data_IF_918219044882
#
_entry.id   IF_918219044882
#
_cell.length_a   1.000
_cell.length_b   1.000
_cell.length_c   1.000
_cell.angle_alpha   90.00
_cell.angle_beta   90.00
_cell.angle_gamma   90.00
#
_symmetry.space_group_name_H-M   'P 1'
#
loop_
_entity.id
_entity.type
_entity.pdbx_description
1 polymer ?
#
# COMPACT_ATOMS: atom_id res chain seq x y z
N UNK A 1 12.68 30.53 17.40
CA UNK A 1 12.93 30.21 16.38
C UNK A 1 11.75 28.63 15.98
N UNK A 2 11.07 28.41 15.67
CA UNK A 2 10.26 27.71 15.27
C UNK A 2 11.13 26.57 14.42
N UNK A 3 11.91 25.82 14.81
CA UNK A 3 12.54 24.74 13.37
C UNK A 3 11.02 23.90 12.75
N UNK A 4 10.82 24.54 12.32
CA UNK A 4 9.57 23.73 11.22
C UNK A 4 10.34 22.69 10.39
N UNK A 5 10.23 21.12 11.32
CA UNK A 5 10.15 19.96 10.85
C UNK A 5 9.57 19.60 9.49
N UNK A 6 9.93 19.55 8.09
CA UNK A 6 8.93 18.98 7.26
C UNK A 6 8.34 17.80 7.77
N UNK A 7 7.29 17.53 6.84
CA UNK A 7 6.42 16.35 6.86
C UNK A 7 7.07 15.42 5.68
N UNK A 8 7.59 14.05 5.92
CA UNK A 8 7.85 13.38 4.69
C UNK A 8 6.43 12.45 4.69
N UNK A 9 6.00 12.76 3.04
CA UNK A 9 4.86 11.68 2.64
C UNK A 9 5.58 10.43 2.07
N UNK A 10 5.53 9.27 2.20
CA UNK A 10 5.85 8.28 0.69
C UNK A 10 4.74 7.48 0.20
N UNK A 11 4.75 7.83 -1.06
CA UNK A 11 3.75 7.00 -1.53
C UNK A 11 4.29 5.51 -2.34
N UNK A 12 4.01 4.51 -2.05
CA UNK A 12 4.03 3.40 -2.09
C UNK A 12 2.93 2.96 -3.44
N UNK A 13 3.16 3.53 -4.61
CA UNK A 13 2.91 2.85 -5.89
C UNK A 13 2.87 1.49 -6.18
N UNK A 14 2.97 0.28 -6.07
CA UNK A 14 2.86 -0.92 -6.04
C UNK A 14 2.71 -0.83 -7.63
N UNK A 15 3.69 -1.87 -8.34
CA UNK A 15 3.68 -2.19 -9.89
C UNK A 15 4.15 -0.61 -10.84
N UNK A 16 4.85 0.24 -10.51
CA UNK A 16 5.13 1.41 -11.20
C UNK A 16 7.03 0.76 -12.31
N UNK A 17 6.43 0.17 -13.50
CA UNK A 17 7.33 0.61 -14.24
C UNK A 17 8.12 1.54 -14.82
N UNK A 18 9.25 1.70 -14.94
CA UNK A 18 9.78 3.04 -15.04
C UNK A 18 9.88 3.60 -16.39
N UNK A 19 9.73 2.34 -17.53
CA UNK A 19 9.90 2.10 -19.10
C UNK A 19 8.62 2.92 -19.52
N UNK A 20 7.59 2.48 -18.55
CA UNK A 20 6.01 2.65 -19.03
C UNK A 20 5.88 4.33 -18.44
N UNK A 21 6.29 4.67 -17.34
CA UNK A 21 6.27 5.91 -17.08
C UNK A 21 7.20 6.91 -17.67
N UNK A 22 7.62 6.71 -18.27
CA UNK A 22 8.68 7.39 -19.32
C UNK A 22 7.95 7.37 -20.43
N UNK A 23 7.57 6.19 -21.20
CA UNK A 23 7.18 6.46 -22.42
C UNK A 23 5.59 6.85 -22.25
N UNK A 24 5.16 7.26 -21.25
CA UNK A 24 3.83 7.89 -21.26
C UNK A 24 4.18 9.87 -20.79
N UNK A 25 5.28 9.61 -20.31
CA UNK A 25 5.18 11.10 -20.00
C UNK A 25 5.21 11.70 -18.57
N UNK A 26 4.59 10.61 -17.40
CA UNK A 26 3.68 10.63 -16.01
C UNK A 26 5.16 10.55 -15.12
N UNK A 27 6.08 9.92 -15.63
CA UNK A 27 6.88 9.95 -14.62
C UNK A 27 7.47 10.90 -13.59
N UNK A 28 7.43 12.44 -14.43
CA UNK A 28 8.09 13.15 -13.68
C UNK A 28 6.68 13.82 -12.16
N UNK A 29 5.69 13.34 -12.28
CA UNK A 29 3.94 13.23 -11.78
C UNK A 29 4.55 12.82 -10.40
N UNK A 30 5.15 11.39 -10.35
CA UNK A 30 5.95 10.89 -9.27
C UNK A 30 7.34 11.51 -8.89
N UNK A 31 8.00 12.32 -9.32
CA UNK A 31 9.41 12.74 -8.87
C UNK A 31 9.80 13.58 -9.66
N UNK A 32 10.50 14.74 -8.82
CA UNK A 32 11.19 15.53 -10.08
C UNK A 32 12.29 14.91 -10.76
N UNK A 33 12.95 14.17 -10.08
CA UNK A 33 13.73 13.40 -9.98
C UNK A 33 13.77 11.60 -9.85
N UNK A 34 13.73 11.12 -11.01
CA UNK A 34 13.43 9.91 -11.00
C UNK A 34 14.44 8.98 -11.52
N UNK A 35 14.08 7.64 -10.71
CA UNK A 35 15.25 6.86 -11.13
C UNK A 35 14.62 5.23 -11.02
N UNK A 36 15.38 4.80 -12.03
CA UNK A 36 14.90 3.09 -12.02
C UNK A 36 15.44 2.28 -10.71
N UNK A 37 15.25 1.54 -10.02
CA UNK A 37 15.96 0.72 -8.76
C UNK A 37 15.90 -0.65 -9.12
N UNK A 38 16.96 -1.10 -8.61
CA UNK A 38 16.98 -2.59 -8.47
C UNK A 38 16.84 -3.51 -7.50
N UNK A 39 15.46 -4.30 -8.21
CA UNK A 39 14.79 -5.19 -7.04
C UNK A 39 15.37 -6.51 -7.05
N UNK A 40 15.30 -7.41 -6.22
CA UNK A 40 15.56 -9.25 -6.07
C UNK A 40 14.15 -9.88 -6.14
N UNK A 41 14.57 -11.39 -6.45
CA UNK A 41 13.52 -12.01 -6.68
C UNK A 41 13.40 -13.19 -5.61
N UNK A 42 12.29 -13.56 -5.53
CA UNK A 42 12.25 -14.61 -4.45
C UNK A 42 12.91 -16.06 -5.02
N UNK A 43 13.84 -16.43 -4.52
CA UNK A 43 14.55 -17.81 -5.20
C UNK A 43 14.12 -18.61 -5.53
N UNK A 44 12.71 -18.85 -4.90
CA UNK A 44 11.09 -20.44 -5.31
C UNK A 44 10.40 -19.62 -6.04
N UNK A 45 9.87 -18.57 -6.17
CA UNK A 45 9.23 -17.80 -7.43
C UNK A 45 10.02 -17.45 -9.07
N UNK A 46 11.29 -17.22 -8.45
CA UNK A 46 11.58 -16.67 -10.06
C UNK A 46 11.58 -15.32 -10.34
N UNK A 47 10.94 -15.04 -9.31
CA UNK A 47 10.14 -13.08 -9.82
C UNK A 47 10.20 -12.54 -8.61
N UNK A 48 10.51 -10.98 -8.50
CA UNK A 48 10.34 -10.17 -7.56
C UNK A 48 8.48 -10.53 -6.67
N UNK A 49 8.52 -9.97 -5.35
CA UNK A 49 7.17 -10.47 -5.19
C UNK A 49 6.92 -9.04 -3.97
N UNK A 50 6.01 -8.96 -3.65
CA UNK A 50 5.54 -7.52 -2.83
C UNK A 50 5.62 -7.30 -1.23
N UNK A 51 4.98 -9.58 -1.14
CA UNK A 51 5.61 -10.17 0.42
C UNK A 51 6.74 -9.74 0.73
N UNK A 52 7.82 -9.60 0.54
CA UNK A 52 9.30 -9.80 0.72
C UNK A 52 9.68 -8.63 0.51
N UNK A 53 9.55 -7.68 -0.24
CA UNK A 53 10.08 -6.59 -0.30
C UNK A 53 9.78 -5.21 -0.46
N UNK A 54 8.61 -5.06 0.51
CA UNK A 54 8.04 -4.05 1.66
C UNK A 54 8.73 -4.28 2.77
N UNK A 55 9.12 -5.37 3.50
CA UNK A 55 9.26 -5.72 4.25
C UNK A 55 11.28 -5.28 4.84
N UNK A 56 11.80 -5.13 3.24
CA UNK A 56 13.06 -4.66 2.65
C UNK A 56 13.24 -3.51 2.58
N UNK A 57 12.57 -2.99 1.93
CA UNK A 57 11.98 -1.27 1.65
C UNK A 57 11.88 -0.44 3.10
N UNK A 58 11.21 -1.25 3.94
CA UNK A 58 10.88 -0.16 5.34
C UNK A 58 12.15 -0.63 6.47
N UNK A 59 12.89 -1.90 5.83
CA UNK A 59 13.83 -2.14 7.02
C UNK A 59 15.43 -1.57 6.22
N UNK A 60 15.49 -1.47 4.95
CA UNK A 60 17.03 -1.28 4.02
C UNK A 60 17.36 -2.81 4.53
N UNK A 61 16.79 -4.33 4.89
CA UNK A 61 17.66 -5.29 5.01
C UNK A 61 16.90 -6.05 4.23
N UNK A 62 17.54 -7.23 3.36
CA UNK A 62 16.98 -8.12 2.71
C UNK A 62 16.14 -9.15 3.66
N UNK A 63 15.62 -10.15 2.79
CA UNK A 63 14.71 -11.40 3.53
C UNK A 63 15.38 -11.97 4.80
N UNK A 64 16.48 -12.35 4.58
CA UNK A 64 17.65 -13.32 5.39
C UNK A 64 17.84 -12.52 6.68
N UNK A 65 17.48 -11.09 6.89
CA UNK A 65 17.56 -10.93 8.39
C UNK A 65 16.06 -9.82 8.98
N UNK A 66 15.40 -10.12 8.14
CA UNK A 66 14.03 -9.50 8.65
C UNK A 66 13.25 -11.46 8.93
N UNK A 67 13.48 -12.61 8.19
CA UNK A 67 13.05 -13.61 7.79
C UNK A 67 11.50 -13.57 7.54
N UNK A 68 11.15 -12.66 6.26
CA UNK A 68 10.29 -12.65 5.87
C UNK A 68 9.69 -13.25 4.00
N UNK A 69 9.56 -13.97 3.98
CA UNK A 69 9.54 -14.65 2.73
C UNK A 69 8.62 -14.56 1.89
N UNK A 70 7.68 -14.36 0.43
CA UNK A 70 6.87 -14.50 -0.47
C UNK A 70 6.67 -16.16 -0.36
N UNK A 71 8.12 -17.12 -0.51
CA UNK A 71 8.21 -19.09 -0.40
C UNK A 71 9.05 -18.98 0.02
N UNK A 72 8.99 -20.44 0.64
CA UNK A 72 10.57 -20.91 1.45
C UNK A 72 9.96 -22.53 0.96
N UNK A 73 10.93 -23.08 1.01
CA UNK A 73 11.33 -24.76 0.63
C UNK A 73 10.31 -25.81 1.93
N UNK A 74 10.19 -25.36 3.05
CA UNK A 74 9.10 -26.32 4.05
C UNK A 74 7.97 -25.43 3.80
N UNK A 75 7.70 -24.52 3.43
CA UNK A 75 6.22 -23.93 3.46
C UNK A 75 5.62 -23.78 1.60
N UNK A 76 5.14 -25.28 1.88
CA UNK A 76 4.39 -25.47 0.31
C UNK A 76 3.25 -24.46 0.11
N UNK A 77 3.48 -23.29 -0.97
CA UNK A 77 2.88 -22.72 -1.07
C UNK A 77 1.59 -21.67 0.23
N UNK A 78 2.20 -21.31 1.03
CA UNK A 78 1.69 -20.40 2.24
C UNK A 78 0.20 -19.72 1.74
N UNK A 79 0.30 -19.18 0.20
CA UNK A 79 -0.10 -17.93 -0.26
C UNK A 79 -1.20 -18.93 -1.32
N UNK A 80 -1.10 -19.97 -1.52
CA UNK A 80 -2.05 -20.68 -2.74
C UNK A 80 -3.19 -22.05 -2.29
N UNK A 81 -2.42 -22.54 -0.40
CA UNK A 81 -3.22 -24.03 -0.34
C UNK A 81 -3.73 -24.24 0.55
N UNK A 82 -4.30 -23.02 1.49
CA UNK A 82 -5.22 -23.06 2.91
C UNK A 82 -6.60 -23.11 2.82
N UNK A 83 -7.14 -22.15 1.79
CA UNK A 83 -8.24 -21.39 1.25
C UNK A 83 -8.64 -21.63 0.14
N UNK A 84 -7.80 -21.98 -0.67
CA UNK A 84 -8.17 -22.27 -2.49
C UNK A 84 -8.38 -24.26 -2.65
N UNK A 85 -8.00 -24.43 -2.02
CA UNK A 85 -7.65 -26.41 -1.55
C UNK A 85 -9.13 -26.75 -0.72
N UNK A 86 -9.60 -25.41 0.43
CA UNK A 86 -10.98 -26.17 1.25
C UNK A 86 -12.05 -25.74 0.07
N UNK A 87 -12.11 -24.27 -0.81
CA UNK A 87 -12.76 -24.16 -1.67
C UNK A 87 -12.70 -24.84 -2.89
N UNK A 88 -12.06 -25.38 -3.58
CA UNK A 88 -11.74 -26.23 -4.73
C UNK A 88 -12.73 -27.73 -4.24
N UNK A 89 -12.36 -28.33 -2.81
CA UNK A 89 -12.80 -29.31 -2.38
C UNK A 89 -14.42 -29.05 -1.86
N UNK A 90 -15.09 -28.21 -1.30
CA UNK A 90 -16.86 -27.48 -1.88
C UNK A 90 -17.12 -27.64 -3.09
N UNK A 91 -16.84 -26.72 -4.20
CA UNK A 91 -17.80 -26.96 -5.31
C UNK A 91 -17.33 -28.08 -6.31
N UNK A 92 -16.94 -29.46 -5.94
CA UNK A 92 -16.79 -30.77 -6.48
C UNK A 92 -17.95 -31.61 -5.49
N UNK A 93 -18.80 -31.50 -4.85
CA UNK A 93 -19.75 -31.98 -3.96
C UNK A 93 -21.14 -30.86 -4.02
N UNK A 94 -22.54 -32.28 -3.93
CA UNK A 94 -24.07 -31.68 -3.77
C UNK A 94 -24.21 -31.25 -2.30
N UNK A 95 -23.37 -29.91 -1.97
CA UNK A 95 -23.71 -29.53 -0.41
C UNK A 95 -24.60 -28.41 -0.55
N UNK A 96 -25.62 -28.70 0.25
CA UNK A 96 -26.86 -27.88 0.09
C UNK A 96 -26.30 -25.96 0.66
N UNK A 97 -26.86 -25.36 -0.10
CA UNK A 97 -26.58 -23.56 -0.13
C UNK A 97 -26.70 -22.44 1.52
N UNK A 98 -27.26 -23.52 2.02
CA UNK A 98 -27.49 -22.79 3.50
C UNK A 98 -25.85 -23.48 4.47
N UNK A 99 -25.58 -24.70 4.13
CA UNK A 99 -24.05 -25.18 4.70
C UNK A 99 -23.20 -24.63 3.73
N UNK A 100 -22.54 -24.25 2.43
CA UNK A 100 -22.23 -23.50 1.93
C UNK A 100 -22.24 -22.06 2.59
N UNK A 101 -23.18 -21.01 2.86
CA UNK A 101 -23.56 -19.91 3.27
C UNK A 101 -22.94 -19.80 4.75
N UNK A 102 -22.90 -20.70 5.27
CA UNK A 102 -22.72 -20.88 7.30
C UNK A 102 -21.17 -21.48 6.65
N UNK A 103 -20.77 -22.47 5.98
CA UNK A 103 -19.59 -22.66 6.02
C UNK A 103 -18.60 -21.37 5.57
N UNK A 104 -19.01 -20.73 4.52
CA UNK A 104 -18.47 -19.14 4.13
C UNK A 104 -18.20 -17.98 4.90
N UNK A 105 -19.59 -18.08 5.68
CA UNK A 105 -19.20 -17.27 7.10
C UNK A 105 -18.41 -17.52 7.56
N UNK A 106 -18.32 -18.71 7.89
CA UNK A 106 -17.06 -19.00 9.31
C UNK A 106 -15.86 -19.12 8.64
N UNK A 107 -15.50 -19.31 7.08
CA UNK A 107 -14.76 -19.26 6.38
C UNK A 107 -14.06 -17.68 6.77
N UNK A 108 -14.80 -16.86 6.22
CA UNK A 108 -14.58 -15.13 6.68
C UNK A 108 -14.58 -14.64 8.19
N UNK A 109 -15.12 -15.38 8.83
CA UNK A 109 -15.31 -14.97 10.66
C UNK A 109 -13.66 -15.88 10.77
N UNK A 110 -13.29 -16.68 10.41
CA UNK A 110 -12.56 -17.82 11.02
C UNK A 110 -11.28 -17.43 9.95
N UNK A 111 -11.45 -16.50 9.35
CA UNK A 111 -10.56 -15.96 8.19
C UNK A 111 -8.97 -16.51 9.04
N UNK A 112 -8.60 -17.06 8.27
CA UNK A 112 -7.25 -17.46 8.98
C UNK A 112 -6.29 -16.28 8.75
N UNK A 113 -5.92 -15.78 9.97
CA UNK A 113 -5.04 -14.42 10.09
C UNK A 113 -4.33 -14.83 9.46
N UNK A 114 -3.94 -13.96 7.83
CA UNK A 114 -2.91 -14.10 7.39
C UNK A 114 -2.16 -13.91 8.02
N UNK A 115 -0.66 -14.01 8.39
CA UNK A 115 0.17 -14.13 9.72
C UNK A 115 0.91 -12.62 8.75
N UNK A 116 0.68 -11.56 8.71
CA UNK A 116 0.86 -10.09 8.25
C UNK A 116 1.82 -9.68 9.82
N UNK A 117 2.93 -9.60 9.66
CA UNK A 117 3.53 -9.28 10.13
C UNK A 117 3.61 -7.22 11.06
N UNK A 118 3.44 -7.65 12.46
CA UNK A 118 2.86 -6.34 13.20
C UNK A 118 4.19 -5.38 13.34
N UNK A 119 4.42 -4.01 14.00
CA UNK A 119 5.54 -3.57 15.01
C UNK A 119 5.92 -4.40 15.86
N UNK A 120 5.68 -5.32 16.27
CA UNK A 120 5.82 -6.03 17.53
C UNK A 120 6.87 -7.09 16.67
N UNK A 121 6.94 -7.48 15.41
CA UNK A 121 7.23 -9.11 14.92
C UNK A 121 8.89 -8.14 14.88
N UNK A 122 9.24 -7.00 14.42
CA UNK A 122 10.15 -6.25 13.93
C UNK A 122 11.19 -6.00 15.52
N UNK A 123 10.54 -4.94 16.29
CA UNK A 123 10.85 -4.69 17.94
C UNK A 123 11.49 -5.80 18.20
N UNK A 124 10.11 -6.76 18.30
CA UNK A 124 11.18 -8.41 19.44
C UNK A 124 12.37 -8.83 19.39
N UNK A 125 12.62 -8.78 17.30
CA UNK A 125 13.80 -9.36 16.77
C UNK A 125 14.85 -7.88 16.44
N UNK A 126 14.64 -6.74 17.25
CA UNK A 126 15.32 -5.62 17.04
C UNK A 126 15.69 -5.62 15.73
N UNK A 127 15.04 -5.46 14.88
CA UNK A 127 15.05 -5.21 13.66
C UNK A 127 14.42 -3.76 13.59
N UNK A 128 15.17 -2.47 13.40
CA UNK A 128 14.51 -1.36 13.01
C UNK A 128 13.87 -0.98 11.74
N UNK A 129 12.94 -0.50 11.77
CA UNK A 129 11.94 0.50 10.76
C UNK A 129 11.98 2.02 10.53
N UNK A 130 11.55 2.07 9.18
CA UNK A 130 12.06 3.50 9.17
C UNK A 130 11.00 4.53 9.87
N UNK A 131 10.08 3.46 10.91
CA UNK A 131 9.06 4.43 11.64
C UNK A 131 9.29 4.44 13.33
N UNK A 132 10.41 3.80 13.41
CA UNK A 132 10.72 3.99 14.61
C UNK A 132 11.93 5.39 15.02
N UNK A 133 11.56 5.48 16.01
CA UNK A 133 11.46 7.22 16.83
C UNK A 133 11.38 7.91 16.03
N UNK A 134 9.84 8.00 15.49
CA UNK A 134 9.45 9.06 14.76
C UNK A 134 7.53 8.74 15.42
N UNK A 135 7.31 10.35 15.20
CA UNK A 135 5.85 10.52 14.97
C UNK A 135 5.05 10.30 13.65
N UNK A 136 5.05 8.58 13.63
CA UNK A 136 4.57 8.12 11.95
C UNK A 136 3.40 7.81 11.47
N UNK A 137 2.76 7.45 10.76
CA UNK A 137 1.27 7.07 9.96
C UNK A 137 1.95 6.30 9.12
N UNK A 138 2.10 4.68 9.15
CA UNK A 138 1.98 3.60 8.30
C UNK A 138 0.27 3.42 7.69
N UNK A 139 0.08 3.01 6.82
CA UNK A 139 -1.04 2.88 5.61
C UNK A 139 -0.92 1.39 4.73
N UNK A 140 -1.44 0.41 5.35
CA UNK A 140 -1.85 -0.53 4.21
C UNK A 140 -0.36 -1.68 3.99
N UNK A 141 0.74 -0.92 4.39
CA UNK A 141 2.59 -1.15 4.49
C UNK A 141 2.39 -3.09 4.62
N UNK A 142 2.53 -3.54 3.17
CA UNK A 142 2.78 -5.27 3.44
C UNK A 142 3.81 -5.61 4.39
N UNK A 143 2.86 -6.45 5.55
CA UNK A 143 3.75 -6.71 6.54
C UNK A 143 3.90 -6.12 7.51
N UNK A 144 3.47 -5.21 7.27
CA UNK A 144 3.30 -4.30 8.63
C UNK A 144 2.05 -3.70 8.81
N UNK A 145 1.54 -4.55 9.42
CA UNK A 145 0.09 -4.11 9.63
C UNK A 145 0.03 -3.08 11.56
N UNK A 146 -0.71 -2.38 11.20
CA UNK A 146 -0.49 -1.20 12.53
C UNK A 146 -2.60 -0.92 12.80
N UNK A 147 -2.83 -0.61 14.02
CA UNK A 147 -3.94 -0.74 14.57
C UNK A 147 -4.80 0.61 13.82
N UNK A 148 -3.97 1.17 13.05
CA UNK A 148 -4.23 2.50 12.45
C UNK A 148 -4.61 1.53 11.21
N UNK A 149 -4.47 0.96 10.87
CA UNK A 149 -4.98 0.07 9.92
C UNK A 149 -6.34 -0.27 10.00
N UNK A 150 -5.98 -1.47 11.43
CA UNK A 150 -7.44 -2.09 11.56
C UNK A 150 -8.76 -0.70 12.41
N UNK A 151 -8.19 0.09 12.83
CA UNK A 151 -9.33 1.22 12.88
C UNK A 151 -10.08 1.87 11.58
N UNK A 152 -9.05 1.71 10.82
CA UNK A 152 -9.34 2.53 9.54
C UNK A 152 -10.14 1.28 8.67
N UNK A 153 -10.41 0.01 8.58
CA UNK A 153 -10.88 -1.19 7.84
C UNK A 153 -9.87 -1.06 6.72
N UNK A 154 -8.54 -0.54 6.60
CA UNK A 154 -7.53 -0.71 5.50
C UNK A 154 -6.98 -2.67 5.40
N UNK A 155 -8.15 -3.31 5.06
CA UNK A 155 -7.87 -5.01 5.07
C UNK A 155 -6.42 -4.87 4.03
N UNK A 156 -5.86 -5.95 4.60
CA UNK A 156 -4.64 -6.66 3.61
C UNK A 156 -4.61 -7.81 2.99
N UNK A 157 -6.31 -8.33 3.26
CA UNK A 157 -6.28 -9.87 2.19
C UNK A 157 -7.09 -9.25 0.88
N UNK A 158 -6.22 -8.88 -0.22
CA UNK A 158 -6.66 -8.41 -1.46
C UNK A 158 -7.07 -9.76 -2.30
N UNK A 159 -6.63 -10.81 -1.57
CA UNK A 159 -7.39 -12.12 -2.72
C UNK A 159 -8.95 -12.11 -2.14
N UNK A 160 -9.14 -12.20 -0.90
CA UNK A 160 -10.63 -12.20 -0.13
C UNK A 160 -11.20 -10.54 -0.73
N UNK A 161 -10.69 -9.88 -1.29
CA UNK A 161 -11.19 -8.52 -1.17
C UNK A 161 -11.55 -8.59 -3.13
N UNK A 162 -10.45 -8.92 -3.64
CA UNK A 162 -10.70 -9.07 -5.39
C UNK A 162 -11.26 -10.34 -5.37
N UNK A 163 -11.69 -11.14 -4.58
CA UNK A 163 -11.92 -12.74 -5.25
C UNK A 163 -13.17 -12.49 -5.70
N UNK A 164 -14.22 -11.80 -5.61
CA UNK A 164 -15.53 -11.62 -6.32
C UNK A 164 -14.98 -10.48 -7.91
N UNK A 165 -14.25 -10.19 -7.76
CA UNK A 165 -13.79 -9.47 -9.15
C UNK A 165 -13.13 -10.12 -10.15
N UNK A 166 -12.29 -10.99 -9.54
CA UNK A 166 -11.25 -12.35 -10.13
C UNK A 166 -11.55 -13.05 -10.36
N UNK A 167 -11.45 -14.01 -11.59
CA UNK A 167 -11.18 -15.29 -11.76
C UNK A 167 -9.91 -15.79 -11.89
N UNK A 168 -9.57 -16.54 -11.39
CA UNK A 168 -7.91 -17.32 -11.27
C UNK A 168 -8.28 -18.60 -11.82
N UNK A 169 -7.02 -18.14 -13.34
CA UNK A 169 -7.19 -19.53 -14.30
C UNK A 169 -5.82 -20.03 -13.65
N UNK A 170 -5.43 -21.14 -13.89
CA UNK A 170 -3.87 -21.83 -13.79
C UNK A 170 -3.41 -22.61 -15.49
N UNK A 171 -2.89 -22.27 -15.99
CA UNK A 171 -2.57 -22.21 -17.22
C UNK A 171 -1.80 -23.53 -17.55
N UNK A 172 -2.11 -24.44 -18.58
CA UNK A 172 -1.15 -26.07 -18.38
C UNK A 172 0.33 -25.94 -17.90
N UNK A 173 0.94 -24.39 -18.21
CA UNK A 173 2.55 -24.06 -17.54
C UNK A 173 2.49 -24.34 -16.26
N UNK A 174 1.51 -24.10 -15.40
CA UNK A 174 1.11 -23.89 -14.19
C UNK A 174 1.16 -22.39 -13.51
N UNK A 175 1.02 -21.44 -14.96
CA UNK A 175 1.28 -19.90 -14.72
C UNK A 175 -0.09 -19.66 -14.58
N UNK A 176 -0.38 -18.49 -13.11
CA UNK A 176 -1.57 -18.06 -12.35
C UNK A 176 -2.10 -16.83 -13.27
N UNK A 177 -2.98 -16.60 -13.95
CA UNK A 177 -3.56 -15.70 -14.92
C UNK A 177 -4.61 -15.40 -14.17
N UNK A 178 -4.95 -14.14 -13.96
CA UNK A 178 -6.21 -13.32 -13.19
C UNK A 178 -6.80 -12.91 -14.50
N UNK A 179 -7.80 -12.96 -14.78
CA UNK A 179 -8.84 -12.54 -14.84
C UNK A 179 -10.09 -11.57 -14.50
N UNK A 180 -11.16 -10.42 -15.13
CA UNK A 180 -12.19 -9.78 -14.59
C UNK A 180 -12.95 -10.65 -14.44
N UNK A 181 -13.52 -11.20 -13.33
CA UNK A 181 -15.37 -11.84 -13.27
C UNK A 181 -16.48 -10.63 -13.35
N UNK A 182 -16.28 -9.20 -13.72
CA UNK A 182 -17.09 -8.49 -13.40
C UNK A 182 -16.57 -7.59 -15.21
N UNK A 183 -17.80 -6.89 -15.17
CA UNK A 183 -17.45 -5.88 -15.81
C UNK A 183 -16.55 -4.87 -15.55
N UNK A 184 -15.47 -4.02 -16.37
CA UNK A 184 -14.37 -3.27 -16.07
C UNK A 184 -14.75 -2.07 -14.92
N UNK A 185 -15.73 -1.20 -15.68
CA UNK A 185 -16.09 0.05 -14.95
C UNK A 185 -16.78 -0.84 -13.70
N UNK A 186 -16.66 -1.67 -13.01
CA UNK A 186 -17.15 -1.91 -11.31
C UNK A 186 -15.84 -2.76 -11.15
N UNK A 187 -14.63 -2.95 -11.64
CA UNK A 187 -13.55 -3.49 -11.15
C UNK A 187 -12.40 -1.85 -11.20
N UNK A 188 -12.81 -0.75 -11.79
CA UNK A 188 -11.94 0.27 -11.84
C UNK A 188 -12.99 0.96 -10.94
N UNK A 189 -14.14 1.13 -10.60
CA UNK A 189 -14.88 1.56 -9.34
C UNK A 189 -14.42 0.90 -8.09
N UNK A 190 -13.97 -0.41 -7.96
CA UNK A 190 -13.50 -0.62 -6.66
C UNK A 190 -12.11 -0.58 -6.25
N UNK A 191 -11.31 -0.26 -7.72
CA UNK A 191 -9.67 0.05 -7.17
C UNK A 191 -9.47 1.39 -7.25
N UNK A 192 -10.54 2.04 -7.82
CA UNK A 192 -10.34 3.88 -7.63
C UNK A 192 -11.02 4.07 -5.90
N UNK A 193 -11.62 3.18 -5.21
CA UNK A 193 -12.34 3.38 -4.31
C UNK A 193 -11.74 3.13 -3.24
N UNK A 194 -10.68 2.41 -3.39
CA UNK A 194 -9.46 1.70 -2.36
C UNK A 194 -8.81 2.60 -2.47
N UNK A 195 -7.95 2.57 -3.64
CA UNK A 195 -6.81 4.17 -3.55
C UNK A 195 -7.22 5.36 -3.15
N UNK A 196 -8.46 6.24 -3.36
CA UNK A 196 -8.60 7.24 -2.82
C UNK A 196 -9.35 6.98 -1.16
N UNK A 197 -9.82 5.77 -0.61
CA UNK A 197 -9.90 5.68 0.86
C UNK A 197 -8.60 5.85 1.67
N UNK A 198 -7.25 5.22 0.86
CA UNK A 198 -6.32 5.15 1.49
C UNK A 198 -5.58 7.00 1.44
N UNK A 199 -5.43 7.49 0.20
CA UNK A 199 -5.03 8.82 0.04
C UNK A 199 -6.15 10.28 0.78
N UNK A 200 -7.31 9.71 0.79
CA UNK A 200 -7.83 10.88 1.73
C UNK A 200 -7.14 10.66 3.13
N UNK A 201 -6.67 9.69 3.84
CA UNK A 201 -6.16 9.39 5.07
C UNK A 201 -4.91 10.33 4.98
N UNK A 202 -3.82 9.93 3.75
CA UNK A 202 -2.89 10.95 3.75
C UNK A 202 -2.90 12.37 3.63
N UNK A 203 -4.47 12.76 3.09
CA UNK A 203 -4.67 14.03 2.91
C UNK A 203 -4.95 14.63 4.47
N UNK A 204 -5.71 14.27 5.16
CA UNK A 204 -6.34 14.40 6.95
C UNK A 204 -4.28 14.13 6.97
N UNK A 205 -3.92 13.29 6.93
CA UNK A 205 -3.00 13.21 7.77
C UNK A 205 -1.53 14.69 7.76
N UNK A 206 -1.61 15.35 6.34
CA UNK A 206 -1.00 16.21 5.76
C UNK A 206 -1.49 17.36 6.70
N UNK A 207 -2.43 17.62 7.35
CA UNK A 207 -2.69 18.55 7.66
C UNK A 207 -2.47 18.36 9.63
N UNK A 208 -1.29 17.48 9.97
CA UNK A 208 -1.15 17.25 11.51
C UNK A 208 0.51 17.38 11.31
N UNK A 209 1.22 17.27 12.65
CA UNK A 209 2.41 16.91 12.59
C UNK A 209 3.08 15.39 12.51
N UNK A 210 2.73 14.83 11.77
CA UNK A 210 3.86 14.07 11.56
C UNK A 210 5.26 14.14 11.31
N UNK A 211 5.76 13.04 11.58
CA UNK A 211 7.59 13.22 10.46
C UNK A 211 7.09 12.57 9.40
N UNK A 212 6.19 11.05 9.20
CA UNK A 212 6.67 10.69 8.47
C UNK A 212 5.15 10.24 8.02
N UNK A 213 4.45 10.00 6.49
CA UNK A 213 3.19 9.20 6.25
C UNK A 213 3.98 8.40 5.42
N UNK A 214 3.35 7.21 5.25
CA UNK A 214 3.88 6.09 4.41
C UNK A 214 2.68 5.52 4.11
N UNK A 215 2.62 5.08 2.47
CA UNK A 215 1.11 4.65 2.24
C UNK A 215 1.38 3.85 0.95
N UNK A 216 0.75 2.33 1.19
CA UNK A 216 0.70 1.26 -0.16
C UNK A 216 -0.38 1.23 -0.76
N UNK A 217 -0.38 1.73 -2.32
CA UNK A 217 -1.43 1.92 -3.22
C UNK A 217 -0.88 0.52 -4.11
N UNK A 218 -1.81 -0.33 -3.66
CA UNK A 218 -1.64 -1.67 -5.26
C UNK A 218 -2.31 -1.69 -6.21
N UNK A 219 -3.28 -0.05 -6.89
CA UNK A 219 -3.66 0.03 -7.69
C UNK A 219 -3.16 -0.18 -9.18
N UNK A 220 -2.00 -0.13 -9.14
CA UNK A 220 -0.95 0.07 -10.56
C UNK A 220 -0.89 -1.53 -10.78
N UNK A 221 -0.17 -2.57 -9.49
CA UNK A 221 0.15 -3.49 -9.94
C UNK A 221 -1.24 -4.49 -10.45
N UNK A 222 -2.45 -4.38 -9.82
CA UNK A 222 -3.79 -4.94 -10.10
C UNK A 222 -4.02 -4.31 -11.85
N UNK A 223 -4.06 -3.15 -12.08
CA UNK A 223 -4.12 -2.86 -13.32
C UNK A 223 -3.57 -3.19 -14.51
N UNK A 224 -2.22 -3.35 -13.91
CA UNK A 224 -1.00 -3.68 -15.09
C UNK A 224 -1.37 -5.82 -15.00
N UNK A 225 -1.44 -6.06 -14.00
CA UNK A 225 -1.56 -7.73 -13.99
C UNK A 225 -3.48 -8.00 -15.17
N UNK A 226 -3.97 -7.16 -14.84
CA UNK A 226 -5.10 -7.75 -15.88
C UNK A 226 -5.01 -6.98 -17.55
N UNK A 227 -4.20 -5.34 -17.46
CA UNK A 227 -4.18 -5.13 -18.71
C UNK A 227 -4.20 -6.02 -19.70
N UNK A 228 -3.20 -7.07 -19.96
CA UNK A 228 -3.18 -8.32 -21.26
C UNK A 228 -4.90 -9.14 -21.38
N UNK A 229 -5.73 -8.42 -20.24
CA UNK A 229 -7.01 -9.66 -20.45
C UNK A 229 -7.60 -9.23 -20.36
N UNK A 230 -7.77 -7.66 -20.85
CA UNK A 230 -9.40 -6.34 -20.94
C UNK A 230 -9.16 -6.07 -22.29
N UNK A 231 -10.13 -6.32 -22.85
CA UNK A 231 -10.57 -5.53 -24.37
C UNK A 231 -11.01 -4.21 -23.81
N UNK A 232 -9.88 -3.36 -23.55
CA UNK A 232 -10.27 -1.81 -23.31
C UNK A 232 -8.66 -1.93 -23.62
N UNK A 233 -8.14 -1.21 -24.89
CA UNK A 233 -6.73 -0.33 -25.62
C UNK A 233 -6.42 0.68 -24.67
N UNK A 234 -5.28 0.63 -23.94
CA UNK A 234 -4.72 2.31 -23.07
C UNK A 234 -5.37 1.97 -21.66
N UNK A 235 -6.17 0.96 -21.19
CA UNK A 235 -6.42 1.06 -20.03
C UNK A 235 -5.15 1.60 -18.83
N UNK A 236 -3.74 0.42 -18.61
CA UNK A 236 -2.73 1.05 -18.17
C UNK A 236 -2.35 1.90 -17.99
N UNK A 237 -2.39 2.36 -19.30
CA UNK A 237 -1.85 4.32 -19.46
C UNK A 237 -2.98 5.24 -18.75
N UNK A 238 -4.14 4.81 -18.65
CA UNK A 238 -5.02 5.60 -18.08
C UNK A 238 -5.17 5.39 -16.62
N UNK A 239 -4.91 4.34 -16.24
CA UNK A 239 -4.53 4.13 -14.48
C UNK A 239 -2.94 5.00 -14.31
N UNK A 240 -1.95 5.25 -15.43
CA UNK A 240 -0.82 5.93 -14.72
C UNK A 240 -1.22 6.82 -14.75
N UNK A 241 -2.09 7.55 -15.78
CA UNK A 241 -2.64 8.88 -15.82
C UNK A 241 -3.11 9.39 -14.81
N UNK A 242 -3.66 8.29 -13.93
CA UNK A 242 -5.11 8.81 -12.83
C UNK A 242 -3.93 8.59 -11.61
N UNK A 243 -3.12 7.61 -11.73
CA UNK A 243 -2.05 7.78 -10.17
C UNK A 243 -1.28 9.29 -10.12
N UNK A 244 -0.47 9.33 -11.65
CA UNK A 244 0.17 10.54 -11.85
C UNK A 244 -0.79 12.01 -11.26
N UNK A 245 -1.80 11.97 -11.57
CA UNK A 245 -2.81 12.71 -11.05
C UNK A 245 -2.39 12.97 -9.26
N UNK A 246 -3.26 11.89 -9.07
CA UNK A 246 -3.57 11.84 -7.65
C UNK A 246 -2.15 11.92 -6.57
N UNK A 247 -0.73 11.58 -7.67
CA UNK A 247 -0.03 12.45 -6.42
C UNK A 247 0.70 13.78 -7.01
N UNK A 248 0.26 13.96 -7.82
CA UNK A 248 0.39 15.85 -8.08
C UNK A 248 -1.20 16.08 -7.09
N UNK A 249 -2.53 16.01 -7.24
CA UNK A 249 -2.92 16.48 -5.88
C UNK A 249 -2.08 16.17 -4.37
N UNK A 250 -2.00 15.11 -4.55
CA UNK A 250 -0.96 14.95 -3.09
C UNK A 250 0.10 15.98 -2.53
N UNK A 251 0.91 16.14 -4.10
CA UNK A 251 2.24 17.30 -4.00
C UNK A 251 1.71 18.65 -3.86
N UNK A 252 0.27 18.70 -3.85
CA UNK A 252 -0.47 20.25 -3.85
C UNK A 252 -0.58 20.75 -2.69
N UNK A 253 -0.89 19.58 -1.88
CA UNK A 253 -1.39 19.61 -0.44
C UNK A 253 -0.16 19.99 0.46
N UNK A 254 0.82 19.56 -0.13
CA UNK A 254 2.09 19.67 0.81
C UNK A 254 2.43 20.98 0.58
N UNK A 255 3.53 21.75 2.14
CA UNK A 255 4.51 23.30 1.93
C UNK A 255 5.65 22.57 1.33
N UNK A 256 6.52 23.80 0.99
CA UNK A 256 7.99 23.94 0.51
C UNK A 256 8.61 23.22 1.80
N UNK A 257 8.49 23.06 2.91
CA UNK A 257 9.43 22.85 3.78
C UNK A 257 9.07 20.95 3.35
N UNK A 258 7.84 20.33 2.99
CA UNK A 258 7.35 18.90 3.27
C UNK A 258 8.23 18.34 1.85
N UNK A 259 8.37 17.08 1.94
CA UNK A 259 8.88 15.86 0.94
C UNK A 259 8.22 15.12 1.02
N UNK A 260 8.04 14.80 -0.55
CA UNK A 260 7.34 13.83 -1.39
C UNK A 260 8.46 12.71 -1.94
N UNK A 261 8.12 11.75 -1.70
CA UNK A 261 9.19 10.70 -1.71
C UNK A 261 7.75 9.68 -3.21
N UNK A 262 8.20 9.06 -4.14
CA UNK A 262 7.86 7.82 -4.69
C UNK A 262 8.31 6.52 -4.71
N UNK A 263 7.84 5.18 -4.34
CA UNK A 263 8.39 4.40 -4.71
C UNK A 263 7.46 2.82 -5.05
N UNK A 264 8.31 2.30 -5.71
CA UNK A 264 7.63 0.96 -6.21
C UNK A 264 8.53 -0.38 -6.02
N UNK A 265 8.01 -1.40 -5.34
CA UNK A 265 9.09 -2.37 -5.21
C UNK A 265 9.30 -3.41 -6.61
N UNK A 266 8.24 -3.49 -7.59
CA UNK A 266 8.66 -3.79 -9.29
C UNK A 266 7.90 -2.83 -9.94
N UNK A 267 8.25 -3.52 -11.00
CA UNK A 267 7.62 -2.70 -12.50
C UNK A 267 6.81 -4.01 -12.78
N UNK A 268 5.95 -3.47 -13.95
CA UNK A 268 5.01 -4.34 -14.23
C UNK A 268 4.41 -4.14 -15.74
N UNK A 269 4.82 -5.06 -16.89
CA UNK A 269 4.53 -5.44 -17.80
C UNK A 269 4.12 -6.53 -17.93
N UNK A 270 2.81 -6.46 -19.48
CA UNK A 270 2.43 -7.67 -20.46
C UNK A 270 1.70 -8.65 -19.06
N UNK A 271 1.52 -8.14 -18.22
CA UNK A 271 0.83 -8.83 -16.09
C UNK A 271 1.79 -9.60 -15.99
N UNK A 272 3.16 -9.63 -15.78
CA UNK A 272 4.03 -9.79 -15.26
C UNK A 272 5.07 -8.78 -14.27
N UNK A 273 5.30 -9.47 -13.41
CA UNK A 273 6.62 -8.08 -13.10
C UNK A 273 7.60 -7.98 -13.76
N UNK A 274 8.27 -6.96 -13.85
CA UNK A 274 9.37 -6.85 -14.56
C UNK A 274 10.52 -6.37 -13.28
N UNK A 275 11.54 -6.65 -13.11
CA UNK A 275 13.25 -6.58 -12.42
C UNK A 275 13.32 -5.00 -12.34
N UNK A 276 12.38 -3.64 -12.61
CA UNK A 276 12.70 -2.76 -12.89
C UNK A 276 12.26 -1.69 -11.71
N UNK A 277 12.18 -1.55 -10.75
CA UNK A 277 11.77 -0.82 -9.49
C UNK A 277 11.42 0.21 -9.73
N UNK A 278 10.86 1.64 -9.34
CA UNK A 278 10.62 2.71 -9.24
C UNK A 278 10.80 3.53 -7.86
N UNK A 279 11.89 4.53 -8.34
CA UNK A 279 12.04 5.79 -6.72
C UNK A 279 11.78 6.96 -8.01
N UNK A 280 10.90 8.34 -6.97
CA UNK A 280 11.06 9.54 -7.63
C UNK A 280 11.24 9.92 -6.67
N UNK A 281 11.73 11.52 -6.41
CA UNK A 281 12.16 12.09 -5.49
C UNK A 281 11.84 13.73 -5.77
N UNK A 282 11.65 14.77 -4.87
CA UNK A 282 11.93 16.28 -4.92
C UNK A 282 13.56 16.74 -4.81
N UNK A 283 14.12 15.64 -4.06
CA UNK A 283 15.67 15.87 -4.01
C UNK A 283 16.47 14.72 -5.07
N UNK A 284 17.15 15.61 -5.65
CA UNK A 284 18.42 14.91 -6.94
C UNK A 284 19.10 14.19 -5.81
N UNK A 285 19.94 14.21 -4.88
CA UNK A 285 21.17 14.09 -4.31
C UNK A 285 20.32 12.76 -3.47
N UNK A 286 19.12 12.70 -3.04
CA UNK A 286 18.35 11.18 -2.65
C UNK A 286 18.52 10.48 -3.49
N UNK A 287 17.83 10.86 -5.16
CA UNK A 287 17.46 10.31 -5.88
C UNK A 287 18.86 9.34 -6.72
N UNK A 288 19.63 9.67 -6.47
CA UNK A 288 21.07 9.42 -6.81
C UNK A 288 22.14 8.54 -6.29
N UNK A 289 21.55 8.58 -4.99
CA UNK A 289 22.16 7.53 -4.20
C UNK A 289 21.37 6.34 -3.86
N UNK A 290 19.97 6.23 -4.37
CA UNK A 290 19.10 5.27 -4.15
C UNK A 290 19.06 4.41 -5.20
N UNK A 291 20.25 3.18 -5.04
CA UNK A 291 20.04 2.40 -6.33
C UNK A 291 19.34 1.17 -6.22
N UNK A 292 19.17 0.70 -5.28
CA UNK A 292 18.47 -0.78 -5.23
C UNK A 292 16.78 -0.72 -3.85
N UNK A 293 16.07 -1.85 -4.13
CA UNK A 293 15.03 -1.31 -2.98
C UNK A 293 15.20 -1.66 -1.57
N UNK A 294 16.56 -1.81 -1.60
CA UNK A 294 17.16 -2.04 0.03
C UNK A 294 17.84 -0.65 0.71
N UNK A 295 17.61 0.70 -0.53
CA UNK A 295 18.34 1.54 -0.30
C UNK A 295 17.50 2.74 0.44
N UNK A 296 16.32 2.44 -0.26
CA UNK A 296 15.01 3.55 0.34
C UNK A 296 14.92 3.73 1.73
N UNK A 297 14.95 2.63 2.54
CA UNK A 297 15.03 2.95 3.94
C UNK A 297 15.62 4.26 4.34
N UNK A 298 17.31 4.40 3.80
CA UNK A 298 18.20 5.29 4.25
C UNK A 298 17.94 6.43 3.40
N UNK A 299 17.45 6.37 2.54
CA UNK A 299 16.83 7.41 1.45
C UNK A 299 15.55 8.33 2.14
N UNK A 300 14.53 7.42 2.56
CA UNK A 300 13.04 7.81 3.82
C UNK A 300 14.31 8.91 4.65
N UNK A 301 15.36 8.16 5.96
CA UNK A 301 16.16 8.88 6.81
C UNK A 301 16.74 9.75 6.27
N UNK A 302 17.16 10.30 5.29
CA UNK A 302 18.10 11.07 5.20
C UNK A 302 17.02 12.82 5.18
N UNK A 303 15.65 12.68 4.41
CA UNK A 303 14.82 13.20 4.35
C UNK A 303 13.99 13.54 5.42
N UNK A 304 14.11 12.70 6.54
CA UNK A 304 12.99 12.67 7.66
C UNK A 304 13.66 12.90 8.48
N UNK A 305 13.40 14.17 9.42
CA UNK A 305 13.66 14.65 10.65
C UNK A 305 12.44 14.20 11.68
N UNK A 306 13.02 13.65 12.51
CA UNK A 306 11.96 13.24 13.84
C UNK A 306 12.01 14.17 14.91
N UNK A 307 10.82 14.22 14.88
CA UNK A 307 10.20 15.03 16.01
C UNK A 307 10.34 14.31 17.62
N UNK A 308 11.25 15.17 18.74
CA UNK A 308 11.37 14.21 20.15
C UNK A 308 10.67 13.83 20.95
N UNK A 309 9.26 14.30 20.40
CA UNK A 309 7.63 14.09 21.11
C UNK A 309 6.84 13.27 21.22
N UNK A 310 6.97 12.37 21.43
CA UNK A 310 5.60 11.22 21.39
C UNK A 310 4.49 11.25 21.70
N UNK A 311 3.76 12.26 21.41
CA UNK A 311 2.26 12.80 21.53
C UNK A 311 1.55 12.61 20.12
N UNK A 312 -0.24 12.88 20.78
CA UNK A 312 -0.82 12.98 19.57
C UNK A 312 -0.78 14.18 18.32
N UNK A 313 -0.73 14.25 17.28
CA UNK A 313 -0.11 14.65 16.31
C UNK A 313 -0.90 15.91 16.25
N UNK A 314 -0.14 16.94 16.73
CA UNK A 314 -1.30 18.14 16.97
C UNK A 314 -2.00 18.67 15.26
N UNK A 315 -2.54 19.73 15.00
CA UNK A 315 -2.67 20.50 13.98
C UNK A 315 -1.76 21.51 13.34
N UNK A 316 -1.36 21.10 12.27
CA UNK A 316 -0.01 22.05 11.72
C UNK A 316 -0.38 23.54 11.91
N UNK A 317 0.40 24.65 12.12
CA UNK A 317 0.36 25.92 11.73
C UNK A 317 -1.01 26.40 10.37
N UNK A 318 -0.68 26.10 9.18
CA UNK A 318 -1.47 26.12 8.01
C UNK A 318 -2.73 26.11 7.83
N UNK A 319 -2.78 24.89 8.73
CA UNK A 319 -4.69 24.16 9.20
C UNK A 319 -5.19 24.38 10.21
N UNK A 320 -4.73 25.43 11.29
CA UNK A 320 -5.13 26.04 12.46
C UNK A 320 -6.02 27.23 12.03
N UNK A 321 -7.24 26.91 12.48
CA UNK A 321 -7.95 28.19 12.40
C UNK A 321 -8.13 28.71 13.95
N UNK A 322 -8.47 30.18 13.78
CA UNK A 322 -8.42 30.45 15.40
C UNK A 322 -10.09 30.21 15.63
N UNK A 323 -9.66 29.66 17.01
CA UNK A 323 -10.69 29.30 17.46
C UNK A 323 -11.81 30.07 18.09
N UNK A 324 -12.72 30.00 17.29
CA UNK A 324 -14.24 30.29 18.07
C UNK A 324 -14.28 29.65 19.24
N UNK A 325 -14.42 30.37 20.47
CA UNK A 325 -14.65 29.76 21.65
C UNK A 325 -15.71 29.51 22.17
N UNK A 326 -16.40 28.18 21.22
CA UNK A 326 -17.88 27.49 21.19
C UNK A 326 -17.00 25.71 21.61
N UNK A 327 -15.99 25.24 22.23
CA UNK A 327 -16.28 24.33 22.32
C UNK A 327 -17.37 23.68 23.09
N UNK A 328 -18.50 23.03 22.85
CA UNK A 328 -19.69 22.82 23.28
C UNK A 328 -19.64 21.58 24.26
N UNK A 329 -20.15 21.95 25.55
CA UNK A 329 -19.92 20.59 26.54
C UNK A 329 -20.57 19.30 25.90
N UNK A 330 -19.42 17.93 26.35
CA UNK A 330 -19.37 16.82 25.58
C UNK A 330 -20.68 16.59 24.96
N UNK A 331 -21.57 16.65 26.51
CA UNK A 331 -23.12 16.08 26.51
C UNK A 331 -23.85 17.01 25.55
N UNK A 332 -23.64 18.65 25.19
CA UNK A 332 -24.40 19.30 24.43
C UNK A 332 -24.37 18.82 23.14
N UNK A 333 -23.19 18.55 22.77
CA UNK A 333 -22.58 18.21 21.06
C UNK A 333 -23.29 16.39 21.13
N UNK A 334 -23.74 15.33 22.02
CA UNK A 334 -23.90 14.45 22.09
C UNK A 334 -25.39 14.72 21.62
N UNK A 335 -26.37 15.17 22.47
CA UNK A 335 -27.00 15.61 22.39
C UNK A 335 -28.00 16.21 21.04
N UNK A 336 -26.75 17.35 20.46
CA UNK A 336 -27.04 17.83 18.73
C UNK A 336 -26.96 16.55 18.43
N UNK A 337 -25.74 15.55 18.26
CA UNK A 337 -25.71 14.39 16.91
C UNK A 337 -26.82 13.28 17.42
N UNK A 338 -27.29 13.26 18.52
CA UNK A 338 -28.39 12.32 18.55
C UNK A 338 -30.01 12.60 17.85
N UNK A 339 -30.14 14.32 17.89
CA UNK A 339 -31.35 14.93 17.94
C UNK A 339 -31.21 15.11 16.12
N UNK A 340 -29.78 15.26 15.76
CA UNK A 340 -29.73 14.65 14.07
C UNK A 340 -29.57 13.23 13.60
N UNK A 341 -29.82 12.21 14.17
CA UNK A 341 -29.94 10.88 14.29
C UNK A 341 -28.54 10.28 13.83
N UNK A 342 -27.39 10.77 13.92
CA UNK A 342 -26.14 10.41 13.63
C UNK A 342 -25.55 9.06 14.62
N UNK A 343 -26.45 9.57 16.49
CA UNK A 343 -26.05 8.67 17.43
C UNK A 343 -27.46 8.00 17.57
#
# INVERSE_FOLDING_TARGET
>A
MSSDSGLTVVLGWDGIDNELATEWEVASAFGEHTRELETFDNDLLGKPHTHEIWPSIITGRPPEDHGIYAKTEDEGAAWNSRTVALAARLTNGVVPERIRTSIGKAIRNAGAELDYKTPAYYRDRGIETVFDGRQSLSLAVPNYRTTADDALDMHFDRGAQLGEYLNITTDEQGRTRHEPSVPIHRLEQRLVSEAMRKLGVVRSAIQREYDLVFVWLGYLDTVGHLAPTVDEDGWQRRAYEQAAKWTREVRSDLTDADTLLCVSDHGLQDGTHSHSAFFGADDEGVTRETETVLDVAAAIDEVTRSRTDAGVPEVRDPYRRETSSTTGEAEAVRDQLSDLGYL
#
